data_IF_593020955033
#
_entry.id   IF_593020955033
#
_cell.length_a   1.000
_cell.length_b   1.000
_cell.length_c   1.000
_cell.angle_alpha   90.00
_cell.angle_beta   90.00
_cell.angle_gamma   90.00
#
_symmetry.space_group_name_H-M   'P 1'
#
loop_
_entity.id
_entity.type
_entity.pdbx_description
1 polymer ?
#
# COMPACT_ATOMS: atom_id res chain seq x y z
N UNK A 1 -18.94 -29.85 52.52
CA UNK A 1 -18.10 -29.00 51.36
C UNK A 1 -17.74 -27.90 52.42
N UNK A 2 -16.38 -28.30 52.22
CA UNK A 2 -15.22 -27.13 52.80
C UNK A 2 -14.70 -26.07 51.78
N UNK A 3 -15.73 -25.22 51.83
CA UNK A 3 -15.87 -23.52 51.27
C UNK A 3 -13.73 -22.95 51.13
N UNK A 4 -13.25 -23.13 50.61
CA UNK A 4 -11.76 -22.62 50.44
C UNK A 4 -12.05 -21.10 50.49
N UNK A 5 -11.93 -20.81 51.41
CA UNK A 5 -12.14 -18.90 51.93
C UNK A 5 -10.82 -18.45 50.69
N UNK A 6 -9.51 -19.26 50.66
CA UNK A 6 -8.27 -18.96 50.05
C UNK A 6 -8.60 -18.59 48.87
N UNK A 7 -9.89 -19.70 48.05
CA UNK A 7 -10.00 -19.22 46.87
C UNK A 7 -10.81 -17.87 46.63
N UNK A 8 -11.55 -17.37 47.22
CA UNK A 8 -12.13 -16.26 47.34
C UNK A 8 -11.69 -15.14 47.18
N UNK A 9 -10.66 -15.29 48.22
CA UNK A 9 -9.63 -14.03 48.20
C UNK A 9 -8.61 -13.62 47.19
N UNK A 10 -8.43 -15.00 46.18
CA UNK A 10 -8.09 -15.33 45.18
C UNK A 10 -8.08 -15.03 44.06
N UNK A 11 -9.97 -15.04 43.76
CA UNK A 11 -10.48 -14.85 42.66
C UNK A 11 -10.41 -13.76 41.57
N UNK A 12 -10.33 -12.70 42.28
CA UNK A 12 -10.10 -11.77 41.35
C UNK A 12 -8.49 -11.97 40.75
N UNK A 13 -7.39 -11.98 41.06
CA UNK A 13 -6.61 -12.31 40.57
C UNK A 13 -6.20 -13.65 39.39
N UNK A 14 -7.30 -14.55 39.96
CA UNK A 14 -7.54 -15.50 39.10
C UNK A 14 -8.15 -15.41 37.98
N UNK A 15 -9.05 -14.62 37.88
CA UNK A 15 -9.67 -14.15 36.63
C UNK A 15 -8.76 -12.53 35.59
N UNK A 16 -8.61 -11.51 36.45
CA UNK A 16 -7.59 -11.18 35.95
C UNK A 16 -6.11 -11.94 35.20
N UNK A 17 -5.59 -12.58 35.73
CA UNK A 17 -4.48 -13.54 34.60
C UNK A 17 -5.20 -14.21 33.97
N UNK A 18 -6.64 -14.92 33.88
CA UNK A 18 -7.02 -15.15 32.67
C UNK A 18 -7.36 -14.70 31.81
N UNK A 19 -7.89 -13.70 31.88
CA UNK A 19 -8.04 -12.32 31.34
C UNK A 19 -7.10 -11.73 30.24
N UNK A 20 -6.18 -11.92 30.99
CA UNK A 20 -4.78 -11.24 30.55
C UNK A 20 -4.45 -12.26 29.40
N UNK A 21 -4.25 -13.45 29.80
CA UNK A 21 -3.52 -14.40 29.36
C UNK A 21 -3.91 -15.00 28.09
N UNK A 22 -5.38 -15.00 28.30
CA UNK A 22 -6.60 -14.89 26.79
C UNK A 22 -6.67 -14.01 25.88
N UNK A 23 -6.50 -12.67 26.56
CA UNK A 23 -6.67 -11.53 25.81
C UNK A 23 -4.73 -11.44 24.99
N UNK A 24 -4.20 -11.72 25.72
CA UNK A 24 -2.56 -11.81 25.26
C UNK A 24 -1.98 -12.23 24.29
N UNK A 25 -2.62 -14.09 24.18
CA UNK A 25 -3.03 -14.86 23.35
C UNK A 25 -3.47 -14.97 22.19
N UNK A 26 -4.99 -13.93 22.51
CA UNK A 26 -5.64 -14.17 21.26
C UNK A 26 -4.88 -12.23 20.34
N UNK A 27 -4.58 -11.66 21.51
CA UNK A 27 -4.05 -9.95 20.51
C UNK A 27 -2.51 -10.93 19.82
N UNK A 28 -2.24 -12.02 20.36
CA UNK A 28 -0.60 -12.16 19.35
C UNK A 28 -1.00 -12.89 18.25
N UNK A 29 -1.81 -13.66 18.32
CA UNK A 29 -2.38 -14.26 17.17
C UNK A 29 -2.44 -13.15 16.05
N UNK A 30 -3.97 -12.05 16.59
CA UNK A 30 -4.24 -11.28 15.33
C UNK A 30 -3.30 -10.11 14.88
N UNK A 31 -2.32 -9.63 15.74
CA UNK A 31 -1.22 -8.89 15.71
C UNK A 31 -0.49 -9.21 14.71
N UNK A 32 0.36 -10.69 14.81
CA UNK A 32 0.67 -11.52 13.19
C UNK A 32 0.23 -11.62 12.55
N UNK A 33 -1.35 -11.78 12.65
CA UNK A 33 -2.22 -12.05 11.26
C UNK A 33 -2.38 -10.45 10.30
N UNK A 34 -2.35 -9.14 11.54
CA UNK A 34 -2.98 -7.95 10.44
C UNK A 34 -1.56 -7.45 10.21
N UNK A 35 -0.34 -7.69 10.86
CA UNK A 35 1.40 -7.29 10.57
C UNK A 35 2.01 -7.99 9.46
N UNK A 36 0.88 -9.15 9.21
CA UNK A 36 1.65 -9.54 7.56
C UNK A 36 0.15 -9.14 6.87
N UNK A 37 -0.84 -8.97 6.72
CA UNK A 37 -1.52 -8.13 5.91
C UNK A 37 -1.20 -6.74 5.26
N UNK A 38 -0.65 -6.32 6.53
CA UNK A 38 -0.12 -4.99 6.74
C UNK A 38 1.07 -4.73 5.75
N UNK A 39 2.07 -5.61 6.08
CA UNK A 39 3.42 -5.86 5.46
C UNK A 39 3.17 -5.98 3.55
N UNK A 40 2.74 -6.60 3.88
CA UNK A 40 2.10 -7.01 2.22
C UNK A 40 1.61 -6.08 1.32
N UNK A 41 0.26 -4.96 2.00
CA UNK A 41 0.00 -3.95 1.25
C UNK A 41 1.02 -2.79 1.53
N UNK A 42 1.72 -2.39 2.17
CA UNK A 42 2.86 -2.19 2.51
C UNK A 42 4.01 -1.97 1.18
N UNK A 43 4.55 -3.24 1.31
CA UNK A 43 5.38 -3.47 0.44
C UNK A 43 5.06 -4.01 -1.29
N UNK A 44 3.92 -4.15 -1.19
CA UNK A 44 3.57 -3.57 -2.82
C UNK A 44 3.23 -2.37 -3.19
N UNK A 45 2.91 -1.30 -2.22
CA UNK A 45 2.45 0.21 -2.67
C UNK A 45 4.38 0.59 -3.13
N UNK A 46 5.02 0.09 -2.18
CA UNK A 46 6.52 0.60 -1.95
C UNK A 46 7.38 -0.18 -3.55
N UNK A 47 6.90 -0.80 -3.73
CA UNK A 47 7.45 -1.81 -5.47
C UNK A 47 7.09 -1.65 -6.29
N UNK A 48 5.95 -1.10 -6.18
CA UNK A 48 4.88 -0.52 -6.91
C UNK A 48 6.01 1.08 -7.70
N UNK A 49 6.05 1.98 -6.60
CA UNK A 49 6.97 2.98 -7.30
C UNK A 49 7.99 2.52 -7.61
N UNK A 50 8.97 1.74 -7.12
CA UNK A 50 10.38 1.47 -6.82
C UNK A 50 10.46 0.74 -8.89
N UNK A 51 9.58 0.32 -8.99
CA UNK A 51 9.28 -0.67 -10.23
C UNK A 51 8.97 0.60 -11.68
N UNK A 52 8.53 1.28 -11.06
CA UNK A 52 8.00 2.56 -11.60
C UNK A 52 9.83 3.15 -12.40
N UNK A 53 10.28 3.74 -11.56
CA UNK A 53 11.79 3.66 -11.07
C UNK A 53 12.17 3.54 -11.67
N UNK A 54 12.90 1.93 -11.82
CA UNK A 54 13.94 1.25 -12.35
C UNK A 54 13.07 1.07 -14.02
N UNK A 55 11.83 1.25 -14.25
CA UNK A 55 11.70 1.60 -15.71
C UNK A 55 11.97 2.28 -16.49
N UNK A 56 11.59 3.96 -15.46
CA UNK A 56 11.55 5.22 -16.23
C UNK A 56 13.25 4.65 -16.24
N UNK A 57 14.24 4.74 -15.51
CA UNK A 57 15.82 5.10 -15.46
C UNK A 57 16.21 4.14 -16.74
N UNK A 58 15.77 3.22 -17.00
CA UNK A 58 15.81 2.34 -17.66
C UNK A 58 15.57 2.08 -19.21
N UNK A 59 14.67 2.94 -19.41
CA UNK A 59 14.29 3.35 -20.71
C UNK A 59 15.39 4.64 -21.22
N UNK A 60 15.57 5.50 -20.47
CA UNK A 60 16.10 7.00 -20.64
C UNK A 60 17.93 6.47 -20.49
N UNK A 61 18.09 5.39 -20.10
CA UNK A 61 19.44 4.65 -20.00
C UNK A 61 19.34 4.63 -21.29
N UNK A 62 18.72 3.54 -22.14
CA UNK A 62 18.65 3.05 -23.53
C UNK A 62 18.52 3.93 -24.43
N UNK A 63 17.79 5.41 -24.29
CA UNK A 63 17.63 6.24 -25.01
C UNK A 63 18.95 7.01 -24.96
N UNK A 64 20.18 7.31 -24.23
CA UNK A 64 21.26 7.71 -23.68
C UNK A 64 22.00 7.16 -24.91
N UNK A 65 22.35 5.87 -24.78
CA UNK A 65 22.72 4.86 -25.94
C UNK A 65 22.63 5.00 -27.00
N UNK A 66 21.87 5.74 -27.40
CA UNK A 66 21.56 5.95 -28.90
C UNK A 66 22.31 7.07 -29.60
N UNK A 67 22.94 7.18 -30.49
CA UNK A 67 24.01 8.17 -31.24
C UNK A 67 22.73 9.25 -31.73
N UNK A 68 23.81 10.47 -31.41
CA UNK A 68 22.55 11.98 -31.21
C UNK A 68 21.43 12.45 -30.17
N UNK A 69 21.14 11.41 -29.19
CA UNK A 69 20.40 11.52 -27.94
C UNK A 69 20.55 12.74 -27.31
N UNK A 70 21.10 13.02 -27.35
CA UNK A 70 21.20 14.91 -26.77
C UNK A 70 21.22 14.54 -25.02
N UNK A 71 21.51 13.63 -24.83
CA UNK A 71 21.07 12.99 -23.14
C UNK A 71 22.73 13.49 -22.13
N UNK A 72 22.80 14.33 -21.10
CA UNK A 72 23.94 14.25 -20.75
C UNK A 72 24.37 13.20 -20.07
N UNK A 73 25.71 13.10 -20.04
CA UNK A 73 26.52 12.46 -19.11
C UNK A 73 26.10 12.58 -17.60
N UNK A 74 26.18 13.34 -17.13
CA UNK A 74 25.28 13.59 -16.01
C UNK A 74 23.87 12.88 -15.25
N UNK A 75 23.28 13.24 -16.28
CA UNK A 75 21.47 12.42 -16.19
C UNK A 75 22.17 10.77 -16.29
N UNK A 76 23.04 10.26 -17.60
CA UNK A 76 23.32 8.92 -17.19
C UNK A 76 24.05 8.40 -15.81
N UNK A 77 24.98 9.39 -15.27
CA UNK A 77 25.48 8.78 -14.29
C UNK A 77 24.02 8.56 -13.08
N UNK A 78 23.07 9.73 -12.88
CA UNK A 78 22.27 9.53 -11.92
C UNK A 78 21.03 8.50 -12.18
N UNK A 79 21.00 8.18 -13.71
CA UNK A 79 20.31 6.41 -14.03
C UNK A 79 20.79 5.56 -13.15
N UNK A 80 22.26 5.34 -13.27
CA UNK A 80 22.88 4.33 -12.79
C UNK A 80 22.84 4.20 -11.43
N UNK A 81 23.04 5.37 -10.31
CA UNK A 81 22.69 5.37 -9.17
C UNK A 81 21.83 4.85 -8.59
N UNK A 82 21.01 5.78 -9.29
CA UNK A 82 19.20 5.42 -9.54
C UNK A 82 18.83 3.32 -9.14
N UNK A 83 19.31 3.34 -10.14
CA UNK A 83 19.49 1.44 -10.42
C UNK A 83 20.29 0.63 -9.41
N UNK A 84 21.47 1.31 -8.94
CA UNK A 84 22.33 0.66 -8.02
C UNK A 84 21.55 1.08 -6.65
N UNK A 85 20.47 2.02 -6.20
CA UNK A 85 19.98 1.91 -5.15
C UNK A 85 18.77 1.23 -5.01
N UNK A 86 18.07 1.05 -5.92
CA UNK A 86 16.75 -0.06 -6.42
C UNK A 86 17.03 -1.62 -6.22
N UNK A 87 18.58 -2.05 -7.08
CA UNK A 87 19.17 -2.95 -6.64
C UNK A 87 19.63 -3.59 -4.97
N UNK A 88 19.64 -2.71 -4.72
CA UNK A 88 19.89 -3.06 -2.82
C UNK A 88 18.81 -2.93 -1.75
N UNK A 89 17.68 -2.96 -2.50
CA UNK A 89 16.62 -3.03 -1.75
C UNK A 89 15.74 -4.65 -1.65
N UNK A 90 15.94 -5.04 -0.54
CA UNK A 90 15.56 -6.66 0.09
C UNK A 90 14.45 -6.68 -0.73
N UNK A 91 14.04 -7.96 -1.50
CA UNK A 91 13.38 -8.32 -2.20
C UNK A 91 12.86 -9.79 -1.44
N UNK A 92 13.68 -9.83 -0.22
CA UNK A 92 12.83 -11.73 0.78
C UNK A 92 12.89 -10.75 2.00
N UNK A 93 12.30 -11.58 3.02
CA UNK A 93 12.07 -11.15 4.72
C UNK A 93 12.77 -12.20 4.95
N UNK A 94 14.28 -11.86 5.11
CA UNK A 94 14.55 -12.82 5.86
C UNK A 94 13.96 -13.15 7.57
N UNK A 95 14.05 -14.34 7.95
CA UNK A 95 13.75 -14.92 9.21
C UNK A 95 14.59 -13.95 10.26
N UNK A 96 13.42 -13.74 11.53
CA UNK A 96 14.27 -13.29 12.24
C UNK A 96 15.05 -13.94 13.37
N UNK A 97 16.15 -14.21 13.20
CA UNK A 97 17.49 -15.03 13.97
C UNK A 97 18.14 -14.32 14.41
N UNK A 98 18.62 -14.73 15.88
CA UNK A 98 19.34 -13.97 16.44
C UNK A 98 20.62 -13.36 16.15
N UNK A 99 21.08 -13.61 14.98
CA UNK A 99 22.31 -13.30 14.31
C UNK A 99 22.56 -12.77 13.14
N UNK A 100 21.21 -12.18 12.59
CA UNK A 100 20.68 -11.20 11.62
C UNK A 100 21.75 -10.43 10.93
N UNK A 101 22.28 -9.99 9.78
CA UNK A 101 22.56 -8.93 9.36
C UNK A 101 22.02 -7.79 9.61
N UNK A 102 23.08 -6.54 9.24
CA UNK A 102 22.63 -5.27 9.67
C UNK A 102 21.51 -5.12 8.86
N UNK A 103 19.92 -5.39 9.53
CA UNK A 103 18.73 -4.93 9.06
C UNK A 103 19.19 -3.52 7.86
N UNK A 104 18.57 -3.53 6.81
CA UNK A 104 18.39 -2.62 6.24
C UNK A 104 17.55 -1.56 6.51
N UNK A 105 18.08 -0.30 6.81
CA UNK A 105 16.76 0.78 6.76
C UNK A 105 16.02 1.04 5.54
N UNK A 106 15.08 0.54 5.53
CA UNK A 106 14.07 0.17 4.25
C UNK A 106 13.45 1.90 4.31
N UNK A 107 13.46 2.02 5.47
CA UNK A 107 12.59 3.90 5.34
C UNK A 107 13.74 5.37 4.39
N UNK A 108 14.83 4.59 5.37
CA UNK A 108 15.59 5.62 4.41
C UNK A 108 16.44 5.31 3.22
N UNK A 109 16.10 4.36 2.88
CA UNK A 109 16.53 3.72 1.20
C UNK A 109 15.68 4.03 0.55
N UNK A 110 14.51 4.31 1.05
CA UNK A 110 13.08 4.50 0.52
C UNK A 110 13.07 6.30 -0.06
N UNK A 111 13.58 6.36 1.55
CA UNK A 111 13.41 8.32 0.79
C UNK A 111 14.71 8.53 -0.21
N UNK A 112 15.69 7.74 -0.10
CA UNK A 112 16.66 8.38 -1.14
C UNK A 112 16.82 7.89 -2.16
N UNK A 113 15.90 7.11 -2.48
CA UNK A 113 15.47 6.51 -4.03
C UNK A 113 14.53 7.45 -4.28
N UNK A 114 13.76 8.04 -4.12
CA UNK A 114 12.70 8.96 -4.84
C UNK A 114 13.25 10.32 -4.48
N UNK A 115 14.32 10.75 -3.54
CA UNK A 115 15.19 12.27 -3.61
C UNK A 115 15.84 12.10 -5.17
N UNK A 116 16.29 10.68 -5.28
CA UNK A 116 17.67 10.70 -6.82
C UNK A 116 16.41 10.68 -8.02
N UNK A 117 15.06 10.01 -7.90
CA UNK A 117 14.26 10.30 -8.79
C UNK A 117 14.21 11.58 -9.18
N UNK A 118 13.51 12.34 -8.11
CA UNK A 118 13.51 13.85 -8.59
C UNK A 118 14.60 14.52 -8.78
N UNK A 119 15.77 14.48 -8.28
CA UNK A 119 16.94 14.85 -8.99
C UNK A 119 17.20 14.99 -10.72
N UNK A 120 17.03 13.36 -10.91
CA UNK A 120 17.00 12.70 -12.31
C UNK A 120 15.77 13.36 -12.97
N UNK A 121 14.76 13.56 -12.87
CA UNK A 121 13.72 14.36 -13.15
C UNK A 121 14.01 15.97 -13.65
N UNK A 122 14.88 16.61 -13.08
CA UNK A 122 14.98 18.17 -12.92
C UNK A 122 16.32 17.91 -14.10
N UNK A 123 17.11 16.96 -13.92
CA UNK A 123 18.16 16.78 -15.03
C UNK A 123 17.67 16.76 -16.42
N UNK A 124 16.57 15.32 -16.86
CA UNK A 124 15.95 15.28 -18.04
C UNK A 124 15.00 16.79 -18.18
N UNK A 125 14.85 17.39 -17.19
CA UNK A 125 13.76 18.53 -17.75
C UNK A 125 12.31 17.88 -17.65
N UNK A 126 11.79 16.91 -17.17
CA UNK A 126 10.58 16.12 -17.48
C UNK A 126 10.22 16.27 -16.25
N UNK A 127 8.82 16.78 -15.81
CA UNK A 127 7.79 17.13 -14.41
C UNK A 127 7.94 15.52 -14.09
N UNK A 128 8.44 15.09 -12.40
CA UNK A 128 8.09 13.59 -12.00
C UNK A 128 6.57 13.41 -11.39
N UNK A 129 6.54 12.24 -12.22
CA UNK A 129 5.45 11.45 -11.87
C UNK A 129 4.77 10.79 -11.34
N UNK A 130 4.63 10.56 -9.82
CA UNK A 130 4.40 9.62 -9.04
C UNK A 130 3.23 8.58 -9.64
N UNK A 131 3.17 7.48 -10.06
CA UNK A 131 2.41 6.59 -10.36
C UNK A 131 2.67 5.55 -9.40
N UNK A 132 1.06 5.95 -8.00
CA UNK A 132 0.21 4.57 -7.21
C UNK A 132 -0.86 3.95 -8.14
N UNK A 133 -1.10 2.73 -7.85
CA UNK A 133 -2.18 2.04 -8.40
C UNK A 133 -3.27 2.39 -8.19
N UNK A 134 -3.72 3.10 -6.79
CA UNK A 134 -4.84 3.68 -6.61
C UNK A 134 -4.74 5.40 -6.63
N UNK A 135 -3.97 6.00 -7.63
CA UNK A 135 -3.99 7.29 -7.61
C UNK A 135 -3.68 7.55 -9.06
N UNK A 136 -5.05 6.57 -10.01
CA UNK A 136 -5.65 6.34 -11.07
C UNK A 136 -6.78 8.29 -11.21
N UNK A 137 -5.83 9.04 -11.45
CA UNK A 137 -7.23 10.30 -11.79
C UNK A 137 -8.05 10.42 -12.98
N UNK A 138 -9.42 10.10 -12.42
CA UNK A 138 -10.47 9.68 -13.40
C UNK A 138 -9.91 11.62 -14.24
N UNK A 139 -9.59 11.26 -15.46
CA UNK A 139 -9.54 12.85 -15.89
C UNK A 139 -11.17 13.65 -16.24
N UNK A 140 -11.23 14.58 -15.40
CA UNK A 140 -12.58 15.40 -16.01
C UNK A 140 -12.79 15.93 -16.90
N UNK A 141 -12.27 15.50 -18.39
CA UNK A 141 -11.72 15.69 -19.50
C UNK A 141 -12.40 14.65 -20.83
N UNK A 142 -13.45 13.83 -20.50
CA UNK A 142 -14.19 13.62 -21.94
C UNK A 142 -15.71 14.16 -21.68
N UNK A 143 -15.53 15.12 -22.48
CA UNK A 143 -17.17 15.92 -22.25
C UNK A 143 -17.84 14.85 -24.06
N UNK A 144 -19.08 14.43 -23.36
CA UNK A 144 -20.15 14.19 -24.27
C UNK A 144 -20.01 14.16 -26.02
N UNK A 145 -20.77 13.10 -26.14
CA UNK A 145 -21.05 12.94 -28.07
C UNK A 145 -21.35 11.49 -28.00
N UNK A 146 -22.29 10.26 -27.27
CA UNK A 146 -22.84 9.93 -28.10
C UNK A 146 -24.48 9.28 -27.86
N UNK A 147 -25.09 9.92 -28.61
CA UNK A 147 -26.69 9.26 -28.16
C UNK A 147 -26.94 7.98 -28.70
N UNK A 148 -27.24 7.48 -28.33
CA UNK A 148 -27.79 5.80 -28.32
C UNK A 148 -29.25 5.45 -28.40
N UNK A 149 -30.28 5.97 -29.08
CA UNK A 149 -31.81 5.71 -29.05
C UNK A 149 -32.05 4.04 -29.11
N UNK A 150 -32.51 3.72 -27.66
CA UNK A 150 -32.94 2.25 -27.65
C UNK A 150 -34.62 2.96 -27.19
N UNK A 151 -35.29 2.48 -28.47
CA UNK A 151 -36.96 3.04 -28.22
C UNK A 151 -37.72 1.19 -27.99
N UNK A 152 -38.05 1.61 -27.27
CA UNK A 152 -38.92 0.44 -26.53
C UNK A 152 -40.65 1.16 -25.95
N UNK A 153 -41.16 1.27 -27.26
CA UNK A 153 -42.55 1.81 -26.75
C UNK A 153 -43.57 0.05 -26.36
N UNK A 154 -44.16 -0.18 -25.63
CA UNK A 154 -45.49 0.50 -24.56
C UNK A 154 -45.92 -1.05 -24.12
N UNK A 155 -46.82 -0.74 -22.61
CA UNK A 155 -47.68 -0.02 -21.96
C UNK A 155 -48.01 -0.92 -20.99
N UNK A 156 -48.29 -0.33 -20.03
CA UNK A 156 -49.87 -0.60 -18.61
C UNK A 156 -48.67 -0.87 -17.41
N UNK A 157 -49.21 -0.75 -16.48
CA UNK A 157 -50.32 0.50 -15.62
C UNK A 157 -49.77 1.10 -14.46
N UNK A 158 -50.52 1.95 -14.06
CA UNK A 158 -49.99 2.93 -12.89
C UNK A 158 -50.49 2.70 -11.67
N UNK A 159 -50.14 3.07 -10.34
CA UNK A 159 -49.32 2.86 -9.00
C UNK A 159 -50.18 2.21 -8.03
N UNK A 160 -49.91 1.81 -6.52
CA UNK A 160 -50.65 2.11 -5.31
C UNK A 160 -49.68 2.23 -4.18
N UNK A 161 -50.38 3.84 -3.69
CA UNK A 161 -49.67 4.23 -2.47
C UNK A 161 -49.58 3.50 -1.30
N UNK A 162 -48.51 3.81 -0.64
CA UNK A 162 -48.64 4.03 0.93
C UNK A 162 -48.66 3.08 2.08
N UNK A 163 -48.39 2.41 2.98
CA UNK A 163 -48.24 1.94 4.56
C UNK A 163 -46.64 2.18 4.78
N UNK A 164 -46.44 3.18 6.03
CA UNK A 164 -46.44 2.80 6.96
C UNK A 164 -45.17 2.14 7.60
N UNK A 165 -43.90 3.31 8.59
CA UNK A 165 -42.82 2.30 8.99
C UNK A 165 -43.37 2.74 10.71
N UNK A 166 -43.17 1.06 11.05
CA UNK A 166 -43.62 1.62 12.86
C UNK A 166 -42.12 0.96 13.10
N UNK A 167 -41.75 2.13 14.35
CA UNK A 167 -40.71 2.07 15.09
C UNK A 167 -40.68 0.64 16.13
N UNK A 168 -39.79 0.55 16.45
CA UNK A 168 -39.26 -0.56 17.61
C UNK A 168 -38.77 0.19 18.66
N UNK A 169 -38.94 0.96 19.78
CA UNK A 169 -38.38 1.27 21.26
C UNK A 169 -38.11 -0.39 21.70
N UNK A 170 -37.00 -0.23 22.00
CA UNK A 170 -36.38 -1.30 23.39
C UNK A 170 -34.93 -0.50 23.88
#
# INVERSE_FOLDING_TARGET
MDFDLGDLANLEESFYKTGHDDGFQHGRIHGLIEGRALGREKGFEMWEELGFYEGFAGIWLRVAAKPGSGIDERAVHHMEQLLSLISKFPLTNPPVAPQAEPQVDIVRLYAQIRSRYKALCSTLGVRPRLVVAGAIPSDPSSSDGHSDNFQADARSSRPIIGAAAQSLNF
#
